data_IF_384276374456
#
_entry.id   IF_384276374456
#
_cell.length_a   1.000
_cell.length_b   1.000
_cell.length_c   1.000
_cell.angle_alpha   90.00
_cell.angle_beta   90.00
_cell.angle_gamma   90.00
#
_symmetry.space_group_name_H-M   'P 1'
#
loop_
_entity.id
_entity.type
_entity.pdbx_description
1 polymer ?
#
# COMPACT_ATOMS: atom_id res chain seq x y z
N UNK A 1 -35.97 -19.49 2.57
CA UNK A 1 -34.03 -19.49 2.26
C UNK A 1 -34.52 -17.91 1.73
N UNK A 2 -33.86 -16.66 2.13
CA UNK A 2 -33.54 -15.38 1.37
C UNK A 2 -32.44 -15.78 0.77
N UNK A 3 -32.03 -15.43 -0.57
CA UNK A 3 -31.75 -15.47 -1.81
C UNK A 3 -30.34 -14.91 -1.66
N UNK A 4 -28.97 -15.14 -1.68
CA UNK A 4 -27.71 -14.44 -0.87
C UNK A 4 -27.31 -13.70 -2.43
N UNK A 5 -27.03 -12.86 -2.81
CA UNK A 5 -27.02 -12.03 -4.31
C UNK A 5 -25.29 -11.09 -3.63
N UNK A 6 -24.84 -11.12 -5.20
CA UNK A 6 -23.57 -9.97 -4.66
C UNK A 6 -23.17 -9.82 -6.17
N UNK A 7 -22.66 -8.46 -5.93
CA UNK A 7 -22.27 -7.60 -7.23
C UNK A 7 -20.84 -7.10 -6.84
N UNK A 8 -19.97 -7.95 -8.07
CA UNK A 8 -18.83 -7.04 -7.77
C UNK A 8 -17.92 -8.03 -9.24
N UNK A 9 -17.21 -7.70 -10.18
CA UNK A 9 -16.02 -8.13 -11.15
C UNK A 9 -14.81 -8.21 -11.23
N UNK A 10 -13.75 -8.51 -11.29
CA UNK A 10 -12.32 -8.45 -11.53
C UNK A 10 -11.79 -7.07 -12.51
N UNK A 11 -11.29 -6.28 -12.20
CA UNK A 11 -11.02 -5.56 -13.04
C UNK A 11 -10.30 -5.77 -14.47
N UNK A 12 -11.02 -5.65 -15.69
CA UNK A 12 -10.76 -5.40 -16.84
C UNK A 12 -9.18 -4.77 -17.57
N UNK A 13 -9.52 -3.61 -17.09
CA UNK A 13 -8.76 -2.48 -17.26
C UNK A 13 -7.56 -2.20 -16.31
N UNK A 14 -6.55 -2.52 -15.97
CA UNK A 14 -5.51 -1.94 -14.93
C UNK A 14 -4.80 -0.57 -15.11
N UNK A 15 -4.71 0.21 -14.36
CA UNK A 15 -3.52 1.22 -14.14
C UNK A 15 -2.53 0.28 -14.37
N UNK A 16 -1.45 0.21 -15.18
CA UNK A 16 0.06 -0.01 -15.24
C UNK A 16 0.81 1.68 -14.38
N UNK A 17 1.94 0.65 -13.69
CA UNK A 17 3.24 1.11 -13.72
C UNK A 17 4.29 1.33 -14.50
N UNK A 18 4.63 2.48 -15.68
CA UNK A 18 5.54 2.31 -16.25
C UNK A 18 6.91 2.92 -15.84
N UNK A 19 7.14 3.61 -14.43
CA UNK A 19 8.69 4.26 -13.79
C UNK A 19 8.67 3.73 -12.49
N UNK A 20 9.06 3.37 -12.01
CA UNK A 20 9.81 3.79 -10.57
C UNK A 20 11.32 4.56 -10.01
N UNK A 21 10.97 5.60 -9.91
CA UNK A 21 12.18 6.33 -9.29
C UNK A 21 12.33 6.34 -7.54
N UNK A 22 13.09 5.50 -6.87
CA UNK A 22 13.83 5.51 -5.93
C UNK A 22 15.09 6.33 -5.56
N UNK A 23 14.91 7.09 -4.41
CA UNK A 23 16.29 8.32 -3.88
C UNK A 23 16.28 7.88 -2.72
N UNK A 24 17.46 7.34 -2.09
CA UNK A 24 17.43 7.27 -1.05
C UNK A 24 17.91 8.00 -0.03
N UNK A 25 18.46 9.15 0.00
CA UNK A 25 18.72 10.48 0.19
C UNK A 25 19.41 10.61 1.52
N UNK A 26 18.95 11.57 2.27
CA UNK A 26 18.99 11.73 3.81
C UNK A 26 17.86 11.87 4.50
N UNK A 27 17.08 11.90 4.12
CA UNK A 27 15.38 12.35 4.82
C UNK A 27 15.24 11.66 5.97
N UNK A 28 14.14 12.23 7.05
CA UNK A 28 13.56 11.57 7.99
C UNK A 28 12.78 11.99 8.37
N UNK A 29 11.89 11.06 8.63
CA UNK A 29 9.91 11.28 9.07
C UNK A 29 10.10 10.99 10.24
N UNK A 30 9.09 11.82 11.03
CA UNK A 30 8.53 11.74 12.21
C UNK A 30 7.47 10.71 12.06
N UNK A 31 7.84 9.64 13.47
CA UNK A 31 6.76 8.07 13.57
C UNK A 31 5.94 8.28 14.68
N UNK A 32 4.61 8.45 14.34
CA UNK A 32 3.68 8.23 15.24
C UNK A 32 3.53 6.99 16.36
N UNK A 33 3.88 7.27 17.77
CA UNK A 33 3.37 5.86 18.54
C UNK A 33 4.69 5.36 18.84
N UNK A 34 5.76 5.93 18.54
CA UNK A 34 7.38 6.01 19.19
C UNK A 34 8.06 6.89 19.57
N UNK A 35 7.21 7.60 20.46
CA UNK A 35 7.65 8.98 20.96
C UNK A 35 7.89 10.38 20.31
N UNK A 36 7.99 11.36 21.14
CA UNK A 36 7.63 12.81 20.58
C UNK A 36 8.77 13.08 19.39
N UNK A 37 9.77 12.43 19.76
CA UNK A 37 11.55 12.72 18.52
C UNK A 37 11.71 12.04 17.85
N UNK A 38 10.89 10.73 17.90
CA UNK A 38 11.54 9.45 17.04
C UNK A 38 11.28 9.64 15.47
N UNK A 39 12.37 9.64 15.10
CA UNK A 39 12.14 9.93 13.43
C UNK A 39 13.05 8.30 13.10
N UNK A 40 12.59 8.54 11.59
CA UNK A 40 13.27 7.29 11.00
C UNK A 40 13.69 7.89 9.84
N UNK A 41 15.00 7.20 9.10
CA UNK A 41 15.28 7.35 8.02
C UNK A 41 14.62 7.01 6.83
N UNK A 42 14.15 7.76 5.98
CA UNK A 42 13.24 7.11 4.50
C UNK A 42 13.88 7.59 3.28
N UNK A 43 13.52 6.88 2.40
CA UNK A 43 14.08 7.04 0.92
C UNK A 43 12.53 7.58 0.26
N UNK A 44 12.89 8.51 -0.61
CA UNK A 44 11.46 9.28 -1.77
C UNK A 44 11.64 8.21 -2.53
N UNK A 45 10.04 7.39 -3.07
CA UNK A 45 10.05 7.22 -4.52
C UNK A 45 9.02 7.85 -5.09
N UNK A 46 9.05 7.59 -6.30
CA UNK A 46 7.95 8.49 -7.46
C UNK A 46 7.59 6.77 -8.30
N UNK A 47 6.60 6.80 -8.60
CA UNK A 47 5.71 5.78 -9.29
C UNK A 47 4.97 6.96 -10.29
N UNK A 48 5.25 6.52 -11.81
CA UNK A 48 4.33 6.61 -12.87
C UNK A 48 3.41 5.91 -13.32
N UNK A 49 2.02 6.31 -13.42
CA UNK A 49 1.06 5.50 -13.66
C UNK A 49 0.10 6.00 -14.89
N UNK A 50 0.19 4.70 -16.03
CA UNK A 50 -0.63 5.35 -16.82
C UNK A 50 -1.74 4.81 -16.27
N UNK A 51 -2.99 5.76 -16.47
CA UNK A 51 -4.03 4.84 -16.24
C UNK A 51 -5.71 5.39 -17.25
N UNK A 52 -6.93 4.93 -16.82
CA UNK A 52 -7.52 5.69 -17.85
C UNK A 52 -8.49 6.93 -17.74
N UNK A 53 -8.03 8.14 -18.25
CA UNK A 53 -8.84 9.29 -17.88
C UNK A 53 -10.39 9.14 -18.22
N UNK A 54 -10.87 7.90 -18.47
CA UNK A 54 -12.68 8.38 -18.64
C UNK A 54 -12.79 7.11 -17.81
N UNK A 55 -12.52 6.35 -16.98
CA UNK A 55 -13.15 5.36 -16.20
C UNK A 55 -12.08 5.69 -14.78
N UNK A 56 -12.79 5.13 -13.38
CA UNK A 56 -12.54 5.61 -12.39
C UNK A 56 -11.69 4.64 -11.41
N UNK A 57 -10.20 4.29 -11.77
CA UNK A 57 -9.52 3.71 -11.05
C UNK A 57 -8.96 3.69 -9.69
N UNK A 58 -9.30 2.36 -9.08
CA UNK A 58 -8.92 2.04 -7.77
C UNK A 58 -7.57 1.65 -7.04
N UNK A 59 -6.63 2.39 -6.80
CA UNK A 59 -5.02 1.92 -6.84
C UNK A 59 -4.87 1.60 -5.15
N UNK A 60 -3.89 0.91 -4.97
CA UNK A 60 -3.13 0.80 -3.90
C UNK A 60 -1.67 0.07 -3.84
N UNK A 61 -0.84 1.22 -2.88
CA UNK A 61 0.72 0.68 -3.15
C UNK A 61 1.09 0.36 -1.52
N UNK A 62 1.89 -0.60 -1.48
CA UNK A 62 2.27 -1.71 -0.25
C UNK A 62 3.84 -1.98 -0.43
N UNK A 63 4.51 -2.00 0.83
CA UNK A 63 6.27 -1.92 0.79
C UNK A 63 6.17 -2.89 1.44
N UNK A 64 6.87 -4.37 0.70
CA UNK A 64 7.38 -5.18 1.66
C UNK A 64 8.63 -5.56 1.65
N UNK A 65 8.97 -6.50 2.45
CA UNK A 65 10.51 -7.40 2.43
C UNK A 65 10.59 -8.70 2.87
N UNK A 66 10.97 -9.69 2.18
CA UNK A 66 11.11 -11.02 2.55
C UNK A 66 12.18 -11.11 3.78
N UNK A 67 11.69 -12.46 4.41
CA UNK A 67 12.41 -12.66 5.50
C UNK A 67 14.04 -13.58 4.98
N UNK A 68 15.10 -13.21 5.05
CA UNK A 68 16.46 -13.81 5.53
C UNK A 68 16.57 -14.98 5.72
N UNK A 69 16.70 -15.92 5.58
CA UNK A 69 17.18 -16.87 5.73
C UNK A 69 18.67 -17.76 5.49
N UNK A 70 19.24 -17.73 6.28
CA UNK A 70 20.99 -18.01 6.52
C UNK A 70 21.10 -19.31 6.98
N UNK A 71 22.06 -20.12 5.87
CA UNK A 71 22.40 -21.36 5.37
C UNK A 71 24.15 -21.13 5.89
N UNK A 72 24.10 -21.74 7.12
CA UNK A 72 26.17 -22.35 7.11
C UNK A 72 26.22 -23.37 6.04
N UNK A 73 27.38 -23.46 4.90
CA UNK A 73 27.72 -24.20 4.03
C UNK A 73 28.99 -23.97 4.44
N UNK A 74 29.97 -25.03 5.09
CA UNK A 74 31.14 -25.02 5.44
C UNK A 74 31.24 -23.72 6.28
N UNK A 75 32.42 -23.27 5.30
CA UNK A 75 33.13 -21.86 6.09
C UNK A 75 32.34 -20.83 5.48
N UNK A 76 31.23 -20.84 5.21
CA UNK A 76 30.12 -19.51 4.08
C UNK A 76 29.08 -19.38 4.36
N UNK A 77 28.19 -18.01 4.50
CA UNK A 77 26.82 -18.11 4.68
C UNK A 77 26.47 -18.10 3.44
N UNK A 78 25.29 -18.41 3.20
CA UNK A 78 24.69 -18.44 2.02
C UNK A 78 22.95 -17.60 2.16
N UNK A 79 22.94 -16.75 1.86
CA UNK A 79 21.58 -15.85 2.02
C UNK A 79 20.23 -15.85 1.43
N UNK A 80 18.81 -16.78 1.57
CA UNK A 80 18.42 -16.63 0.07
C UNK A 80 16.95 -15.91 1.27
N UNK A 81 16.07 -15.16 0.36
CA UNK A 81 15.00 -14.78 0.62
C UNK A 81 13.91 -15.55 1.00
N UNK A 82 13.35 -15.95 1.73
CA UNK A 82 12.13 -16.52 2.06
C UNK A 82 10.88 -16.23 1.85
N UNK A 83 10.56 -15.93 0.32
CA UNK A 83 8.91 -15.86 -0.69
C UNK A 83 8.04 -15.66 0.21
N UNK A 84 8.01 -16.53 1.75
CA UNK A 84 7.18 -16.99 2.25
C UNK A 84 6.66 -16.41 3.37
N UNK A 85 7.78 -15.47 4.23
CA UNK A 85 7.28 -14.83 5.15
C UNK A 85 8.17 -13.28 4.18
N UNK A 86 7.03 -12.42 5.13
CA UNK A 86 7.67 -11.07 4.97
C UNK A 86 7.01 -9.99 5.84
N UNK A 87 7.59 -8.88 5.87
CA UNK A 87 7.49 -7.88 6.54
C UNK A 87 6.52 -6.76 5.96
N UNK A 88 5.86 -6.09 6.31
CA UNK A 88 5.44 -4.64 6.12
C UNK A 88 6.52 -3.78 6.33
N UNK A 89 6.99 -2.98 5.69
CA UNK A 89 7.74 -1.42 5.88
C UNK A 89 6.34 -0.20 5.76
N UNK A 90 6.94 0.64 7.26
CA UNK A 90 6.91 2.05 7.00
C UNK A 90 6.52 2.09 5.82
N UNK A 91 5.58 3.22 5.24
CA UNK A 91 4.91 3.85 3.99
C UNK A 91 4.16 5.32 4.46
N UNK A 92 4.71 6.16 4.13
CA UNK A 92 3.68 7.46 4.06
C UNK A 92 3.77 8.26 2.53
N UNK A 93 2.70 9.59 3.27
CA UNK A 93 2.76 10.56 1.73
C UNK A 93 2.07 11.51 1.56
N UNK A 94 2.46 12.53 1.36
CA UNK A 94 2.13 13.99 0.65
C UNK A 94 1.17 14.18 -0.09
N UNK A 95 1.20 13.17 -0.70
CA UNK A 95 0.73 13.06 -2.19
C UNK A 95 -0.91 13.52 -2.48
N UNK A 96 -1.40 14.82 -2.89
CA UNK A 96 -3.05 15.19 -3.09
C UNK A 96 -3.45 13.55 -3.45
N UNK A 97 -3.43 12.62 -4.19
CA UNK A 97 -4.09 11.69 -4.58
C UNK A 97 -4.12 11.08 -3.46
N UNK A 98 -3.32 10.29 -2.99
CA UNK A 98 -3.48 9.71 -1.48
C UNK A 98 -4.07 10.72 -0.32
N UNK A 99 -3.73 11.93 0.31
CA UNK A 99 -4.51 12.35 0.90
C UNK A 99 -5.34 12.58 0.90
N UNK A 100 -6.56 12.97 -0.19
CA UNK A 100 -7.46 13.02 -0.55
C UNK A 100 -8.66 12.11 -0.01
N UNK A 101 -7.77 10.39 0.12
CA UNK A 101 -8.76 9.75 1.39
C UNK A 101 -9.37 9.61 2.55
N UNK A 102 -8.63 10.66 2.74
CA UNK A 102 -8.48 11.04 4.46
C UNK A 102 -8.28 9.69 5.14
N UNK A 103 -7.32 9.27 4.86
CA UNK A 103 -6.58 8.02 5.81
C UNK A 103 -5.98 8.24 6.64
N UNK A 104 -5.46 9.77 6.52
CA UNK A 104 -3.71 10.14 7.18
C UNK A 104 -3.57 9.42 9.00
N UNK A 105 -4.84 9.73 9.51
CA UNK A 105 -4.97 9.30 10.69
C UNK A 105 -5.35 7.87 11.10
N UNK A 106 -5.55 6.96 9.69
CA UNK A 106 -5.54 5.99 10.40
C UNK A 106 -4.06 5.11 9.99
N UNK A 107 -3.84 4.32 10.93
CA UNK A 107 -2.80 3.52 10.51
C UNK A 107 -2.50 3.10 9.34
N UNK A 108 -1.88 3.49 8.39
CA UNK A 108 -2.10 3.37 6.66
C UNK A 108 -0.11 2.82 6.55
N UNK A 109 0.66 2.34 7.59
CA UNK A 109 1.60 1.94 6.76
C UNK A 109 2.19 0.90 6.48
N UNK A 110 0.99 0.03 6.14
CA UNK A 110 1.15 -1.43 5.29
C UNK A 110 0.47 -0.74 4.45
N UNK A 111 -0.16 -0.21 3.81
CA UNK A 111 -0.41 0.37 2.26
C UNK A 111 -1.30 1.81 2.35
N UNK A 112 -1.27 2.42 1.09
CA UNK A 112 -1.43 3.44 0.83
C UNK A 112 -2.76 3.16 -0.54
N UNK A 113 -3.92 3.63 -0.42
CA UNK A 113 -5.13 3.71 -1.21
C UNK A 113 -5.30 5.34 -1.70
N UNK A 114 -5.37 4.88 -3.08
CA UNK A 114 -5.58 6.43 -3.70
C UNK A 114 -6.62 6.13 -4.97
N UNK A 115 -7.36 7.24 -5.55
CA UNK A 115 -7.68 7.17 -6.80
C UNK A 115 -7.27 7.85 -7.85
N UNK A 116 -7.56 7.88 -9.09
CA UNK A 116 -6.94 8.55 -9.99
C UNK A 116 -7.69 10.22 -10.26
N UNK A 117 -8.73 10.53 -9.11
CA UNK A 117 -9.76 11.67 -9.49
C UNK A 117 -8.97 13.30 -8.71
N UNK A 118 -7.69 12.84 -8.82
CA UNK A 118 -6.42 13.81 -8.52
C UNK A 118 -5.09 13.91 -8.92
N UNK A 119 -5.59 12.88 -10.12
CA UNK A 119 -4.76 13.00 -11.71
C UNK A 119 -4.59 14.29 -12.51
N UNK A 120 -3.36 14.57 -12.55
CA UNK A 120 -3.53 16.09 -13.79
C UNK A 120 -2.83 15.82 -14.69
N UNK A 121 -2.16 14.88 -14.96
CA UNK A 121 -1.25 14.24 -16.12
C UNK A 121 -1.11 13.32 -16.47
N UNK A 122 -0.61 12.67 -17.52
CA UNK A 122 -0.70 11.09 -18.21
C UNK A 122 0.71 11.14 -18.62
N UNK A 123 1.67 9.92 -18.38
CA UNK A 123 1.51 9.27 -17.26
C UNK A 123 1.67 10.16 -15.82
N UNK A 124 0.55 9.52 -14.37
CA UNK A 124 0.49 10.53 -13.29
C UNK A 124 1.66 10.12 -12.59
N UNK A 125 2.21 11.11 -11.86
CA UNK A 125 2.98 10.42 -10.89
C UNK A 125 2.52 10.63 -9.56
N UNK A 126 2.64 9.26 -8.73
CA UNK A 126 2.63 9.46 -7.46
C UNK A 126 3.92 9.74 -6.40
N UNK A 127 3.86 10.06 -5.19
CA UNK A 127 5.56 10.65 -4.40
C UNK A 127 4.70 9.57 -3.09
N UNK A 128 5.85 8.92 -2.69
CA UNK A 128 5.82 8.31 -1.13
C UNK A 128 6.84 8.12 -0.48
N UNK A 129 7.16 8.32 0.64
CA UNK A 129 8.70 7.89 1.20
C UNK A 129 7.96 6.12 1.93
N UNK A 130 9.47 5.76 2.03
CA UNK A 130 9.47 4.20 2.26
C UNK A 130 10.67 4.38 3.29
N UNK A 131 10.28 3.30 4.39
CA UNK A 131 11.35 3.27 5.49
C UNK A 131 12.76 2.79 5.05
N UNK A 132 14.00 2.96 5.12
CA UNK A 132 15.07 3.10 4.65
C UNK A 132 15.80 2.60 5.66
N UNK A 133 16.13 0.94 5.59
CA UNK A 133 16.24 0.05 6.28
C UNK A 133 17.25 -0.67 5.74
N UNK A 134 18.54 -1.47 6.44
CA UNK A 134 19.21 -2.24 5.49
C UNK A 134 19.07 -3.79 5.78
N UNK A 135 18.22 -4.39 5.17
CA UNK A 135 18.94 -4.52 3.47
C UNK A 135 18.46 -3.39 2.35
N UNK A 136 19.03 -2.62 1.53
CA UNK A 136 18.65 -2.17 0.56
C UNK A 136 17.60 -2.63 -0.33
N UNK A 137 17.51 -3.36 -1.01
CA UNK A 137 16.03 -3.77 -1.98
C UNK A 137 14.96 -3.77 -0.99
N UNK A 138 13.67 -3.61 -1.91
CA UNK A 138 12.37 -4.07 -1.20
C UNK A 138 11.21 -4.31 -2.39
N UNK A 139 10.33 -4.51 -2.19
CA UNK A 139 9.16 -4.97 -2.72
C UNK A 139 7.86 -4.16 -3.41
N UNK A 140 7.95 -3.42 -3.84
CA UNK A 140 6.56 -2.68 -4.25
C UNK A 140 5.67 -3.28 -4.88
N UNK A 141 4.19 -3.71 -4.18
CA UNK A 141 3.09 -4.17 -4.29
C UNK A 141 2.57 -2.75 -4.64
N UNK A 142 2.09 -2.87 -6.46
CA UNK A 142 0.76 -2.31 -6.87
C UNK A 142 -0.21 -3.04 -7.21
N UNK A 143 -1.40 -2.30 -6.74
CA UNK A 143 -2.86 -3.04 -6.45
C UNK A 143 -4.12 -1.79 -7.27
N UNK A 144 -4.70 -2.91 -8.10
CA UNK A 144 -5.41 -2.25 -8.92
C UNK A 144 -6.69 -3.38 -8.34
N UNK A 145 -7.84 -2.47 -7.95
CA UNK A 145 -8.82 -3.17 -7.12
C UNK A 145 -10.27 -2.76 -7.72
N UNK A 146 -11.45 -3.35 -7.35
CA UNK A 146 -12.58 -2.89 -8.03
C UNK A 146 -13.23 -2.15 -7.07
N UNK A 147 -14.40 -1.34 -7.43
CA UNK A 147 -14.83 -0.05 -6.51
C UNK A 147 -14.90 -1.05 -5.19
N UNK A 148 -15.46 -2.00 -4.99
CA UNK A 148 -16.23 -3.18 -3.66
C UNK A 148 -14.84 -3.50 -3.31
N UNK A 149 -14.22 -3.86 -3.34
CA UNK A 149 -12.55 -4.30 -2.80
C UNK A 149 -11.45 -2.72 -2.20
N UNK A 150 -11.94 -2.15 -2.72
CA UNK A 150 -11.75 -0.67 -2.51
C UNK A 150 -12.24 -0.29 -1.23
N UNK A 151 -13.48 0.01 -1.47
CA UNK A 151 -14.42 0.52 -0.42
C UNK A 151 -14.05 -0.75 1.15
N UNK A 152 -13.91 -2.20 0.97
CA UNK A 152 -13.39 -2.95 1.90
C UNK A 152 -12.28 -2.32 2.38
N UNK A 153 -11.12 -2.46 1.79
CA UNK A 153 -10.19 -2.16 2.00
C UNK A 153 -10.08 -1.00 3.07
N UNK A 154 -10.73 0.30 2.74
CA UNK A 154 -10.80 1.54 3.29
C UNK A 154 -11.62 1.12 4.44
N UNK A 155 -12.53 0.71 4.38
CA UNK A 155 -13.23 0.50 5.88
C UNK A 155 -12.29 -0.25 6.17
N UNK A 156 -11.54 -1.56 6.12
CA UNK A 156 -11.09 -2.13 7.26
C UNK A 156 -9.70 -1.28 7.80
N UNK A 157 -9.12 -0.53 7.31
CA UNK A 157 -8.24 0.24 7.90
C UNK A 157 -8.86 0.79 9.17
N UNK A 158 -9.81 1.58 8.62
CA UNK A 158 -10.72 2.40 10.26
C UNK A 158 -11.19 1.48 10.90
N UNK A 159 -11.50 0.35 10.74
CA UNK A 159 -11.88 -0.55 11.42
C UNK A 159 -11.07 -1.20 12.23
N UNK A 160 -9.79 -1.47 11.69
CA UNK A 160 -8.96 -1.98 12.62
C UNK A 160 -7.94 -1.28 13.66
N UNK A 161 -7.72 0.21 13.01
CA UNK A 161 -7.26 1.04 13.52
C UNK A 161 -8.44 1.51 14.92
N UNK A 162 -9.94 1.43 15.16
CA UNK A 162 -10.84 1.74 15.87
C UNK A 162 -11.22 0.58 17.08
N UNK A 163 -10.33 -0.02 16.69
CA UNK A 163 -11.18 -1.46 17.13
C UNK A 163 -10.19 -1.58 18.49
N UNK A 164 -8.99 -0.86 18.89
CA UNK A 164 -7.84 -0.94 19.94
C UNK A 164 -8.42 0.42 20.56
N UNK A 165 -8.96 0.66 21.64
CA UNK A 165 -9.62 2.04 22.55
C UNK A 165 -8.25 2.56 23.41
N UNK A 166 -7.87 3.40 22.70
CA UNK A 166 -7.26 4.88 23.75
C UNK A 166 -8.42 5.38 24.08
N UNK A 167 -7.44 5.54 25.59
CA UNK A 167 -9.00 6.27 26.46
C UNK A 167 -8.14 8.30 25.81
N UNK A 168 -7.98 8.85 24.99
CA UNK A 168 -7.45 9.27 24.85
C UNK A 168 -8.13 9.81 23.64
N UNK A 169 -8.48 8.89 22.41
CA UNK A 169 -8.64 9.34 21.19
C UNK A 169 -10.51 8.62 21.40
N UNK A 170 -11.49 8.89 21.65
CA UNK A 170 -13.16 8.24 21.08
C UNK A 170 -13.46 7.70 19.93
N UNK A 171 -13.07 6.87 19.42
CA UNK A 171 -13.55 6.28 17.99
C UNK A 171 -14.98 5.83 18.38
N UNK A 172 -15.74 5.74 17.42
CA UNK A 172 -16.52 5.43 17.15
C UNK A 172 -16.84 3.76 16.23
N UNK A 173 -16.66 2.60 16.78
CA UNK A 173 -16.34 1.31 16.16
C UNK A 173 -17.22 1.55 14.71
N UNK A 174 -16.23 1.36 13.43
CA UNK A 174 -17.05 1.36 11.83
C UNK A 174 -17.32 0.14 11.42
N UNK A 175 -18.69 -0.31 11.39
CA UNK A 175 -18.65 -1.15 10.96
C UNK A 175 -18.10 -1.31 8.94
N UNK A 176 -16.85 -2.85 9.08
CA UNK A 176 -16.87 -3.30 7.57
C UNK A 176 -17.79 -3.48 6.50
N UNK A 177 -17.38 -2.34 5.66
CA UNK A 177 -18.07 -2.76 4.53
C UNK A 177 -18.50 -4.08 4.18
N UNK A 178 -19.73 -3.94 3.58
CA UNK A 178 -20.37 -6.09 2.77
C UNK A 178 -21.27 -4.79 1.39
N UNK A 179 -21.22 -5.98 0.86
CA UNK A 179 -21.77 -5.69 -0.50
C UNK A 179 -22.67 -6.95 -0.80
N UNK A 180 -23.16 -7.84 0.30
CA UNK A 180 -23.81 -8.98 0.19
C UNK A 180 -25.03 -8.82 0.99
N UNK A 181 -26.21 -8.88 0.09
CA UNK A 181 -27.75 -8.61 1.01
C UNK A 181 -27.93 -9.46 2.00
N UNK A 182 -28.51 -8.83 3.30
CA UNK A 182 -28.86 -10.34 4.27
C UNK A 182 -27.34 -11.17 4.44
N UNK A 183 -26.82 -10.51 4.78
CA UNK A 183 -25.58 -11.42 5.33
C UNK A 183 -24.58 -10.26 5.47
N UNK A 184 -22.99 -10.95 5.78
CA UNK A 184 -21.41 -10.36 6.06
C UNK A 184 -21.37 -10.78 5.07
N UNK A 185 -20.06 -9.65 4.15
CA UNK A 185 -19.18 -10.63 3.67
C UNK A 185 -18.83 -9.55 2.25
N UNK A 186 -17.47 -9.93 1.35
CA UNK A 186 -17.55 -9.32 0.30
C UNK A 186 -17.35 -10.04 -1.38
N UNK A 187 -17.87 -9.76 -2.41
CA UNK A 187 -17.66 -10.10 -3.45
C UNK A 187 -16.91 -9.02 -4.54
N UNK A 188 -15.63 -9.29 -4.51
CA UNK A 188 -15.11 -8.33 -4.96
C UNK A 188 -13.50 -9.03 -5.49
N UNK A 189 -12.96 -8.08 -6.18
CA UNK A 189 -11.55 -8.58 -6.69
C UNK A 189 -10.29 -7.22 -6.89
N UNK A 190 -9.06 -7.75 -6.77
CA UNK A 190 -8.32 -7.37 -7.43
C UNK A 190 -6.93 -7.91 -7.75
N UNK A 191 -6.35 -7.09 -8.93
CA UNK A 191 -4.94 -7.39 -9.16
C UNK A 191 -3.65 -6.77 -8.80
N UNK A 192 -2.12 -7.71 -8.67
CA UNK A 192 -1.30 -7.12 -7.85
C UNK A 192 0.03 -7.38 -8.87
N UNK A 193 0.66 -6.41 -9.19
CA UNK A 193 1.72 -6.01 -9.57
C UNK A 193 3.20 -6.23 -8.69
N UNK A 194 3.70 -7.08 -8.78
CA UNK A 194 5.20 -6.87 -7.66
C UNK A 194 6.27 -6.75 -8.65
N UNK A 195 7.08 -5.51 -7.86
CA UNK A 195 8.17 -4.74 -8.81
C UNK A 195 9.21 -4.69 -7.47
N UNK A 196 10.72 -5.47 -7.82
CA UNK A 196 11.91 -5.38 -6.59
C UNK A 196 12.25 -4.47 -7.16
N UNK A 197 12.45 -3.33 -5.46
CA UNK A 197 13.12 -2.16 -5.97
C UNK A 197 14.32 -1.88 -5.32
N UNK A 198 15.77 -1.14 -5.56
CA UNK A 198 16.70 -1.06 -5.01
C UNK A 198 16.96 0.95 -4.82
N UNK A 199 17.66 0.84 -3.87
CA UNK A 199 18.33 2.57 -3.44
C UNK A 199 18.86 2.95 -4.59
N UNK A 200 18.41 4.63 -5.06
CA UNK A 200 18.93 5.17 -5.65
C UNK A 200 19.33 4.45 -7.18
N UNK A 201 17.76 4.45 -7.79
CA UNK A 201 17.03 2.95 -9.17
C UNK A 201 16.41 3.91 -9.83
N UNK A 202 16.55 3.89 -11.29
CA UNK A 202 15.45 4.20 -11.82
C UNK A 202 14.67 2.91 -12.85
N UNK A 203 13.59 2.38 -12.48
CA UNK A 203 13.32 1.73 -13.23
C UNK A 203 12.28 1.78 -14.16
N UNK A 204 11.65 1.27 -15.61
CA UNK A 204 11.36 1.53 -16.50
C UNK A 204 10.98 0.27 -17.31
N UNK A 205 9.45 0.27 -17.48
CA UNK A 205 8.89 -0.74 -17.70
C UNK A 205 8.44 -0.04 -19.30
N UNK A 206 8.72 -1.44 -20.42
CA UNK A 206 7.87 -1.18 -21.68
C UNK A 206 6.69 -1.54 -22.00
#
# INVERSE_FOLDING_TARGET
MEKVSATGSIPLNSSVVTEIESKAGHKTEAVMGTGEEARIPVQNLKVKILHNPQESDYMGLSIVRYALTYHQVNDSIFVVENKSKFYYGYLNSDDPAILSEGLGNFYTYQMLLFRDINFTEQPATVRFNVEKEKPSKFWLRFFNFSPEAFQYVKSWFIHEYTQDYDFWEVYEPQPLYSNIENGYGIFAGYSMQLYEVYPDSTLTFE
#
